data_IF_040281336759
#
_entry.id   IF_040281336759
#
_cell.length_a   1.000
_cell.length_b   1.000
_cell.length_c   1.000
_cell.angle_alpha   90.00
_cell.angle_beta   90.00
_cell.angle_gamma   90.00
#
_symmetry.space_group_name_H-M   'P 1'
#
loop_
_entity.id
_entity.type
_entity.pdbx_description
1 polymer ?
#
# COMPACT_ATOMS: atom_id res chain seq x y z
N UNK A 1 -19.01 -9.11 -6.31
CA UNK A 1 -18.67 -8.10 -7.01
C UNK A 1 -17.28 -6.95 -5.95
N UNK A 2 -17.55 -6.38 -5.52
CA UNK A 2 -16.81 -5.45 -5.38
C UNK A 2 -15.45 -5.54 -4.67
N UNK A 3 -15.53 -6.97 -3.82
CA UNK A 3 -14.37 -7.19 -2.94
C UNK A 3 -13.03 -7.16 -3.94
N UNK A 4 -13.01 -7.98 -5.13
CA UNK A 4 -12.31 -8.65 -6.13
C UNK A 4 -12.12 -7.84 -7.08
N UNK A 5 -12.45 -6.70 -7.58
CA UNK A 5 -12.36 -5.61 -8.63
C UNK A 5 -11.35 -4.95 -7.41
N UNK A 6 -11.51 -4.82 -6.36
CA UNK A 6 -10.40 -3.69 -5.28
C UNK A 6 -9.21 -3.93 -5.33
N UNK A 7 -9.36 -5.80 -4.99
CA UNK A 7 -8.00 -6.22 -5.22
C UNK A 7 -6.92 -5.84 -6.27
N UNK A 8 -7.44 -6.06 -7.71
CA UNK A 8 -6.90 -5.93 -9.00
C UNK A 8 -6.56 -4.14 -8.76
N UNK A 9 -7.42 -3.07 -8.52
CA UNK A 9 -6.55 -2.22 -7.75
C UNK A 9 -5.69 -1.79 -7.33
N UNK A 10 -6.03 -2.39 -6.06
CA UNK A 10 -5.04 -2.36 -5.02
C UNK A 10 -3.18 -2.98 -5.20
N UNK A 11 -3.22 -3.79 -6.25
CA UNK A 11 -2.07 -4.26 -6.72
C UNK A 11 -1.42 -3.25 -8.01
N UNK A 12 -2.81 -2.61 -8.86
CA UNK A 12 -2.47 -1.48 -9.63
C UNK A 12 -1.34 -0.21 -8.86
N UNK A 13 -2.31 0.09 -7.51
CA UNK A 13 -1.84 1.27 -6.49
C UNK A 13 -0.16 0.81 -6.06
N UNK A 14 -0.05 -0.44 -5.52
CA UNK A 14 1.30 -0.82 -5.29
C UNK A 14 2.38 -0.78 -6.33
N UNK A 15 2.00 -1.17 -7.19
CA UNK A 15 3.09 -0.49 -8.29
C UNK A 15 3.31 0.60 -8.66
N UNK A 16 2.45 1.46 -9.09
CA UNK A 16 2.26 2.68 -9.24
C UNK A 16 3.25 3.45 -8.23
N UNK A 17 2.80 3.28 -6.88
CA UNK A 17 3.15 4.45 -5.45
C UNK A 17 4.48 3.14 -4.93
N UNK A 18 4.58 2.09 -4.72
CA UNK A 18 6.07 1.55 -4.64
C UNK A 18 7.25 1.79 -5.96
N UNK A 19 6.71 2.21 -6.93
CA UNK A 19 7.44 2.94 -8.13
C UNK A 19 7.96 4.05 -7.98
N UNK A 20 8.51 4.99 -7.12
CA UNK A 20 8.81 6.13 -6.83
C UNK A 20 10.42 6.43 -8.04
N UNK A 21 10.87 4.98 -8.14
CA UNK A 21 11.66 4.92 -9.22
C UNK A 21 11.38 5.33 -11.01
N UNK A 22 10.26 6.10 -10.89
CA UNK A 22 10.06 6.48 -12.45
C UNK A 22 10.31 8.27 -12.23
N UNK A 23 10.66 8.55 -11.49
CA UNK A 23 11.55 9.83 -11.45
C UNK A 23 12.82 9.81 -11.42
N UNK A 24 13.42 10.04 -12.45
CA UNK A 24 14.87 10.43 -12.69
C UNK A 24 15.34 11.30 -12.56
N UNK A 25 14.79 12.34 -11.91
CA UNK A 25 15.70 13.78 -11.97
C UNK A 25 15.15 14.73 -13.06
N UNK A 26 15.93 15.39 -13.81
CA UNK A 26 15.34 16.44 -14.92
C UNK A 26 14.71 16.10 -15.93
N UNK A 27 14.66 14.54 -16.36
CA UNK A 27 14.18 14.25 -17.39
C UNK A 27 13.01 13.52 -16.69
N UNK A 28 11.72 13.72 -16.52
CA UNK A 28 10.31 12.89 -16.38
C UNK A 28 10.21 11.96 -17.57
N UNK A 29 9.89 12.66 -18.53
CA UNK A 29 9.16 11.79 -19.45
C UNK A 29 10.09 10.49 -20.16
N UNK A 30 11.88 10.50 -19.99
CA UNK A 30 12.59 9.05 -20.26
C UNK A 30 12.38 8.30 -18.94
N UNK A 31 12.29 9.02 -17.51
CA UNK A 31 12.27 8.12 -16.72
C UNK A 31 10.72 6.94 -16.57
N UNK A 32 9.74 8.16 -16.89
CA UNK A 32 8.28 7.09 -17.13
C UNK A 32 8.34 6.31 -18.45
N UNK A 33 8.94 6.45 -19.28
CA UNK A 33 9.29 5.72 -20.34
C UNK A 33 9.95 4.03 -20.38
N UNK A 34 10.98 4.63 -19.14
CA UNK A 34 11.90 3.68 -18.83
C UNK A 34 11.29 2.45 -17.95
N UNK A 35 10.50 3.40 -17.04
CA UNK A 35 9.99 2.66 -15.63
C UNK A 35 8.89 1.56 -16.69
N UNK A 36 7.93 2.34 -17.52
CA UNK A 36 7.16 1.34 -18.27
C UNK A 36 7.77 0.56 -19.15
N UNK A 37 8.96 0.26 -19.52
CA UNK A 37 9.91 -0.60 -20.26
C UNK A 37 10.17 -2.09 -19.65
N UNK A 38 11.25 -1.47 -18.18
CA UNK A 38 11.17 -2.38 -17.19
C UNK A 38 10.23 -3.34 -16.28
N UNK A 39 8.71 -2.29 -16.63
CA UNK A 39 7.62 -3.28 -16.24
C UNK A 39 7.38 -4.17 -16.95
N UNK A 40 7.11 -3.59 -18.35
CA UNK A 40 6.28 -4.47 -19.80
C UNK A 40 7.72 -5.92 -20.07
N UNK A 41 8.92 -5.63 -19.75
CA UNK A 41 10.16 -6.42 -20.20
C UNK A 41 9.99 -7.62 -19.25
N UNK A 42 9.84 -6.71 -17.49
CA UNK A 42 9.58 -8.35 -16.17
C UNK A 42 8.61 -9.15 -16.71
N UNK A 43 7.12 -8.88 -17.44
CA UNK A 43 6.03 -9.44 -18.14
C UNK A 43 6.46 -10.53 -18.85
N UNK A 44 7.47 -10.34 -19.67
CA UNK A 44 8.10 -11.38 -20.60
C UNK A 44 8.60 -12.31 -20.42
N UNK A 45 9.14 -11.97 -19.09
CA UNK A 45 9.90 -12.87 -17.82
C UNK A 45 9.21 -13.54 -17.14
N UNK A 46 8.09 -13.82 -17.24
CA UNK A 46 6.60 -14.13 -16.51
C UNK A 46 6.86 -13.94 -14.57
N UNK A 47 7.40 -12.51 -14.43
CA UNK A 47 7.52 -12.09 -13.35
C UNK A 47 6.62 -11.38 -13.03
N UNK A 48 5.43 -11.25 -13.51
CA UNK A 48 4.01 -10.51 -13.16
C UNK A 48 3.30 -11.48 -12.32
N UNK A 49 2.70 -11.31 -11.30
CA UNK A 49 1.53 -11.82 -10.75
C UNK A 49 -0.03 -11.87 -11.68
N UNK A 50 0.03 -11.16 -12.36
CA UNK A 50 -0.91 -11.05 -13.52
C UNK A 50 -0.76 -10.66 -14.48
N UNK A 51 -1.35 -11.21 -15.99
CA UNK A 51 -0.99 -10.81 -17.19
C UNK A 51 -1.25 -9.44 -17.64
N UNK A 52 -0.34 -8.47 -17.04
CA UNK A 52 -0.39 -6.61 -17.17
C UNK A 52 0.64 -5.99 -18.11
N UNK A 53 -0.17 -4.99 -18.44
CA UNK A 53 0.85 -3.81 -19.06
C UNK A 53 0.62 -2.43 -18.40
N UNK A 54 1.92 -2.00 -18.42
CA UNK A 54 1.96 -0.24 -17.83
C UNK A 54 2.25 0.33 -19.58
N UNK A 55 1.08 1.91 -19.04
CA UNK A 55 1.08 2.72 -20.50
C UNK A 55 1.24 4.05 -19.92
N UNK A 56 1.52 5.13 -20.56
CA UNK A 56 0.89 6.49 -20.40
C UNK A 56 0.56 6.51 -22.04
N UNK A 57 -0.96 8.12 -21.15
CA UNK A 57 -0.82 8.80 -22.37
C UNK A 57 -1.45 10.77 -22.22
N UNK A 58 -1.39 11.49 -22.93
CA UNK A 58 -1.68 13.65 -22.97
C UNK A 58 -0.42 13.37 -22.37
N UNK A 59 0.67 13.06 -22.46
CA UNK A 59 1.72 13.56 -21.93
C UNK A 59 2.15 14.94 -22.34
N UNK A 60 1.49 16.23 -21.34
CA UNK A 60 1.89 17.01 -21.52
C UNK A 60 2.85 17.61 -20.69
N UNK A 61 4.09 18.43 -21.53
CA UNK A 61 5.18 18.70 -20.44
C UNK A 61 5.64 20.21 -20.66
N UNK A 62 5.50 20.71 -19.28
CA UNK A 62 5.32 22.16 -18.80
C UNK A 62 7.30 22.33 -18.44
N UNK A 63 7.18 23.39 -18.34
CA UNK A 63 8.58 24.12 -17.56
C UNK A 63 8.95 23.30 -16.07
N UNK A 64 7.62 24.33 -15.45
CA UNK A 64 7.49 24.04 -13.89
C UNK A 64 6.54 23.17 -14.01
N UNK A 65 5.95 22.35 -14.59
CA UNK A 65 4.98 21.03 -14.34
C UNK A 65 4.81 20.08 -15.67
N UNK A 66 4.43 18.94 -15.14
CA UNK A 66 3.88 18.30 -16.58
C UNK A 66 2.53 17.53 -15.44
N UNK A 67 2.05 16.78 -16.82
CA UNK A 67 1.05 16.38 -16.35
C UNK A 67 0.34 15.23 -17.42
N UNK A 68 0.63 13.57 -16.70
CA UNK A 68 0.00 12.95 -17.64
C UNK A 68 -0.98 11.69 -16.97
N UNK A 69 -1.64 10.86 -17.96
CA UNK A 69 -2.26 9.58 -17.06
C UNK A 69 -1.83 7.98 -17.47
N UNK A 70 -1.13 7.91 -16.32
CA UNK A 70 -0.89 6.73 -16.00
C UNK A 70 -2.12 5.70 -16.23
N UNK A 71 -1.48 4.45 -17.45
CA UNK A 71 -2.62 2.84 -17.41
C UNK A 71 -2.18 1.94 -17.51
N UNK A 72 -2.40 0.97 -16.45
CA UNK A 72 -2.51 -0.47 -15.85
C UNK A 72 -3.55 -0.92 -17.27
N UNK A 73 -3.05 -1.94 -17.92
CA UNK A 73 -3.93 -3.03 -18.31
C UNK A 73 -4.05 -3.83 -17.68
N UNK A 74 -4.76 -4.83 -18.24
CA UNK A 74 -5.40 -6.41 -17.87
C UNK A 74 -5.61 -6.97 -19.08
N UNK A 75 -4.33 -7.22 -19.54
CA UNK A 75 -4.40 -7.50 -21.13
C UNK A 75 -5.32 -8.47 -21.80
N UNK A 76 -4.77 -10.00 -20.59
CA UNK A 76 -6.03 -11.03 -20.86
C UNK A 76 -7.21 -11.10 -19.83
N UNK A 77 -6.95 -10.66 -18.76
CA UNK A 77 -7.81 -9.99 -17.96
C UNK A 77 -7.78 -10.74 -16.50
N UNK A 78 -8.78 -10.72 -15.73
CA UNK A 78 -8.74 -11.58 -14.47
C UNK A 78 -9.53 -12.08 -13.68
N UNK A 79 -9.79 -13.47 -13.85
CA UNK A 79 -11.12 -13.72 -13.67
C UNK A 79 -11.38 -14.25 -12.43
N UNK A 80 -10.11 -14.68 -11.44
CA UNK A 80 -10.06 -14.10 -9.84
C UNK A 80 -10.49 -13.13 -9.27
N UNK A 81 -10.29 -12.16 -10.09
CA UNK A 81 -10.27 -10.73 -9.54
C UNK A 81 -11.32 -10.38 -10.27
N UNK A 82 -12.31 -11.20 -10.88
CA UNK A 82 -13.23 -10.56 -11.94
C UNK A 82 -12.72 -9.54 -12.79
N UNK A 83 -11.74 -9.27 -13.52
CA UNK A 83 -11.36 -7.98 -14.21
C UNK A 83 -11.21 -8.79 -15.50
N UNK A 84 -12.69 -7.90 -16.58
CA UNK A 84 -12.11 -8.89 -17.96
C UNK A 84 -10.97 -8.29 -18.94
N UNK A 85 -10.80 -8.65 -19.78
CA UNK A 85 -9.90 -8.75 -20.64
C UNK A 85 -9.79 -6.91 -21.66
N UNK A 86 -8.49 -6.25 -21.12
CA UNK A 86 -8.56 -5.24 -21.88
C UNK A 86 -9.37 -3.95 -20.76
N UNK A 87 -9.62 -4.44 -19.44
CA UNK A 87 -10.18 -3.48 -18.62
C UNK A 87 -8.20 -2.35 -17.86
N UNK A 88 -8.97 -1.16 -17.76
CA UNK A 88 -7.48 -1.04 -17.17
C UNK A 88 -8.13 0.16 -16.13
N UNK A 89 -6.95 0.52 -15.16
CA UNK A 89 -6.66 1.22 -13.67
C UNK A 89 -6.17 2.31 -14.52
N UNK A 90 -6.51 3.45 -14.01
CA UNK A 90 -5.78 4.69 -14.98
C UNK A 90 -5.69 5.33 -13.49
N UNK A 91 -4.74 6.36 -13.95
CA UNK A 91 -4.19 7.51 -12.64
C UNK A 91 -3.83 8.93 -13.36
N UNK A 92 -3.97 10.11 -13.15
CA UNK A 92 -4.19 11.57 -13.38
C UNK A 92 -2.82 11.43 -12.71
N UNK A 93 -1.29 11.96 -13.23
CA UNK A 93 -0.08 12.52 -12.50
C UNK A 93 0.16 13.78 -12.75
N UNK A 94 -0.13 14.44 -11.99
CA UNK A 94 0.33 16.06 -11.99
C UNK A 94 1.92 16.16 -10.77
N UNK A 95 2.89 16.88 -12.02
CA UNK A 95 4.16 16.93 -11.64
C UNK A 95 4.41 18.09 -11.82
N UNK A 96 4.82 18.70 -10.27
CA UNK A 96 5.36 19.93 -9.91
C UNK A 96 7.33 19.71 -9.83
N UNK A 97 8.10 20.56 -10.84
CA UNK A 97 9.34 20.49 -10.96
C UNK A 97 9.83 20.95 -10.11
N UNK A 98 10.99 20.84 -8.83
CA UNK A 98 11.76 21.55 -8.14
C UNK A 98 12.26 22.91 -8.90
N UNK A 99 13.47 23.76 -7.99
CA UNK A 99 13.28 23.44 -6.62
C UNK A 99 12.29 23.52 -5.46
N UNK A 100 11.63 24.26 -5.65
CA UNK A 100 10.14 24.74 -4.77
C UNK A 100 8.94 24.73 -5.16
N UNK A 101 8.96 23.88 -5.79
CA UNK A 101 6.89 23.59 -5.98
C UNK A 101 5.80 24.49 -5.38
N UNK A 102 5.08 25.44 -6.25
CA UNK A 102 4.24 26.20 -5.55
C UNK A 102 3.22 25.62 -4.92
N UNK A 103 2.93 24.59 -5.14
CA UNK A 103 2.19 24.09 -4.16
C UNK A 103 2.36 23.87 -2.96
N UNK A 104 3.66 23.21 -2.73
CA UNK A 104 4.64 23.02 -1.60
C UNK A 104 4.70 24.88 -0.94
N UNK A 105 4.88 25.55 -1.59
CA UNK A 105 5.21 27.10 -1.16
C UNK A 105 3.76 27.76 -0.35
N UNK A 106 2.80 27.10 -1.05
CA UNK A 106 1.30 27.64 -0.80
C UNK A 106 0.78 27.21 0.46
N UNK A 107 1.57 26.23 0.69
CA UNK A 107 1.12 25.00 1.72
C UNK A 107 1.94 25.83 3.02
N UNK A 108 2.96 26.57 3.20
CA UNK A 108 3.82 26.78 4.50
C UNK A 108 5.22 25.79 4.28
N UNK A 109 5.24 25.03 3.26
CA UNK A 109 6.19 23.80 3.40
C UNK A 109 7.54 24.63 2.09
N UNK A 110 8.90 24.84 2.93
CA UNK A 110 9.72 25.12 1.97
C UNK A 110 11.10 24.45 2.25
N UNK A 111 10.96 23.11 2.17
CA UNK A 111 11.78 22.09 2.00
C UNK A 111 11.84 21.94 0.42
N UNK A 112 13.51 22.40 -0.15
CA UNK A 112 13.53 22.08 -1.43
C UNK A 112 13.77 20.68 -2.19
N UNK A 113 12.57 20.31 -2.57
CA UNK A 113 12.90 19.15 -3.74
C UNK A 113 12.88 19.13 -5.13
N UNK A 114 13.13 17.99 -5.73
CA UNK A 114 13.30 17.90 -7.23
C UNK A 114 12.21 17.56 -7.94
N UNK A 115 11.08 17.02 -7.41
CA UNK A 115 10.22 17.19 -7.53
C UNK A 115 8.84 16.85 -6.67
N UNK A 116 7.51 17.18 -6.80
CA UNK A 116 6.54 16.75 -5.99
C UNK A 116 5.41 16.51 -6.89
N UNK A 117 5.10 14.97 -6.95
CA UNK A 117 3.70 14.21 -7.61
C UNK A 117 2.60 13.79 -6.56
N UNK A 118 1.38 14.99 -7.41
CA UNK A 118 0.02 13.94 -7.12
C UNK A 118 -0.69 13.49 -7.83
N UNK A 119 -0.88 12.13 -7.33
CA UNK A 119 -1.30 10.93 -8.41
C UNK A 119 -2.83 10.40 -7.68
N UNK A 120 -3.99 10.54 -8.63
CA UNK A 120 -5.61 10.41 -8.34
C UNK A 120 -5.91 8.92 -9.37
N UNK A 121 -6.65 8.47 -8.38
CA UNK A 121 -7.42 7.37 -9.15
C UNK A 121 -8.19 7.79 -10.05
N UNK A 122 -8.49 7.39 -11.16
CA UNK A 122 -9.49 7.75 -12.24
C UNK A 122 -10.90 7.10 -12.37
N UNK A 123 -12.25 7.99 -12.12
CA UNK A 123 -12.83 7.21 -11.71
C UNK A 123 -13.58 6.60 -13.37
N UNK A 124 -13.38 5.25 -13.62
CA UNK A 124 -14.10 4.30 -14.85
C UNK A 124 -14.93 3.37 -14.63
N UNK A 125 -15.17 2.32 -15.55
CA UNK A 125 -15.80 1.06 -15.32
C UNK A 125 -15.34 0.24 -13.65
N UNK A 126 -14.07 0.17 -13.79
CA UNK A 126 -13.31 -0.87 -13.17
C UNK A 126 -13.30 -0.35 -11.99
N UNK A 127 -12.87 0.84 -11.76
CA UNK A 127 -12.89 1.79 -9.91
C UNK A 127 -14.18 2.01 -9.93
N UNK A 128 -15.07 2.75 -10.33
CA UNK A 128 -16.52 2.87 -10.33
C UNK A 128 -17.06 2.53 -8.40
N UNK A 129 -16.75 1.30 -8.17
CA UNK A 129 -17.35 0.50 -7.19
C UNK A 129 -16.51 1.45 -6.46
N UNK A 130 -15.19 1.88 -5.97
CA UNK A 130 -14.44 2.66 -4.99
C UNK A 130 -15.11 3.79 -4.61
N UNK A 131 -15.50 4.64 -5.90
CA UNK A 131 -15.93 5.78 -5.61
C UNK A 131 -17.07 5.53 -5.33
N UNK A 132 -18.07 4.59 -5.25
CA UNK A 132 -19.41 4.70 -4.76
C UNK A 132 -19.02 4.28 -3.01
N UNK A 133 -18.17 3.61 -2.87
CA UNK A 133 -17.99 3.38 -1.82
C UNK A 133 -17.16 4.58 -0.96
N UNK A 134 -16.79 5.35 -1.41
CA UNK A 134 -16.41 6.87 -0.83
C UNK A 134 -17.01 7.50 -1.15
N UNK A 135 -18.39 7.55 -1.55
CA UNK A 135 -19.48 8.55 -1.43
C UNK A 135 -19.17 9.18 -2.49
N UNK A 136 -18.48 9.15 -4.14
CA UNK A 136 -18.34 9.81 -5.01
C UNK A 136 -17.18 10.91 -4.88
N UNK A 137 -16.36 10.39 -3.73
CA UNK A 137 -15.29 11.55 -3.74
C UNK A 137 -13.97 10.19 -4.31
N UNK A 138 -12.50 10.76 -4.31
CA UNK A 138 -11.84 10.40 -4.51
C UNK A 138 -11.51 9.08 -3.71
N UNK A 139 -11.48 7.91 -3.64
CA UNK A 139 -11.14 7.09 -2.89
C UNK A 139 -10.18 7.12 -1.83
N UNK A 140 -9.05 7.22 -2.48
CA UNK A 140 -7.09 7.11 -2.34
C UNK A 140 -6.42 8.43 -3.45
N UNK A 141 -6.03 9.15 -2.32
CA UNK A 141 -4.87 10.10 -2.95
C UNK A 141 -3.57 10.04 -2.94
N UNK A 142 -2.62 10.28 -3.57
CA UNK A 142 -1.24 9.87 -3.35
C UNK A 142 -0.62 10.89 -3.32
N UNK A 143 0.61 11.78 -2.90
CA UNK A 143 1.55 12.23 -2.63
C UNK A 143 2.90 12.18 -2.42
N UNK A 144 3.47 12.52 -3.64
CA UNK A 144 5.48 11.90 -3.78
C UNK A 144 5.65 13.02 -3.58
N UNK A 145 7.36 13.02 -2.85
CA UNK A 145 8.16 14.23 -2.90
C UNK A 145 9.14 13.58 -3.42
N UNK A 146 9.82 13.83 -4.15
CA UNK A 146 11.44 13.15 -4.29
C UNK A 146 12.56 14.56 -4.12
N UNK A 147 13.39 14.25 -2.95
CA UNK A 147 14.38 14.87 -2.08
C UNK A 147 15.52 14.86 -3.08
N UNK A 148 16.54 15.60 -3.08
CA UNK A 148 17.84 15.84 -3.34
C UNK A 148 18.65 14.45 -2.66
N UNK A 149 19.60 13.98 -2.83
CA UNK A 149 19.95 12.30 -2.98
C UNK A 149 19.44 11.39 -3.10
N UNK A 150 18.38 11.72 -3.87
CA UNK A 150 17.42 9.85 -4.10
C UNK A 150 17.11 9.55 -3.29
N UNK A 151 16.60 10.22 -2.38
CA UNK A 151 15.02 9.98 -1.54
C UNK A 151 13.96 10.11 -1.83
N UNK A 152 12.76 9.34 -1.28
CA UNK A 152 11.54 9.83 -1.97
C UNK A 152 10.60 9.57 -0.73
N UNK A 153 9.38 10.32 -0.83
CA UNK A 153 8.22 9.75 0.34
C UNK A 153 7.19 10.19 -0.62
N UNK A 154 6.11 8.82 -0.30
CA UNK A 154 4.96 8.83 -0.57
C UNK A 154 4.42 8.72 0.38
N UNK A 155 3.16 10.06 0.52
CA UNK A 155 2.08 10.07 1.52
C UNK A 155 0.56 9.38 0.69
N UNK A 156 0.10 8.64 1.21
CA UNK A 156 -1.31 8.05 0.76
C UNK A 156 -2.69 8.71 1.52
N UNK A 157 -3.50 9.28 1.14
CA UNK A 157 -4.70 9.70 2.01
C UNK A 157 -5.86 8.79 1.50
N UNK A 158 -6.13 7.55 2.64
CA UNK A 158 -7.47 6.77 2.49
C UNK A 158 -8.83 7.59 2.41
N UNK A 159 -9.82 7.94 1.99
CA UNK A 159 -10.96 8.46 2.23
C UNK A 159 -11.78 7.58 2.63
N UNK A 160 -13.04 7.93 3.51
CA UNK A 160 -13.81 6.96 4.30
C UNK A 160 -14.57 6.19 3.32
N UNK A 161 -14.93 4.62 3.57
CA UNK A 161 -15.51 3.77 2.70
C UNK A 161 -16.28 3.05 3.23
N UNK A 162 -17.49 2.57 2.58
CA UNK A 162 -18.41 1.60 2.66
C UNK A 162 -18.79 0.18 2.10
N UNK A 163 -17.60 -1.39 1.79
CA UNK A 163 -17.90 -2.38 1.00
C UNK A 163 -18.81 -3.43 1.30
N UNK A 164 -19.97 -3.19 0.89
CA UNK A 164 -21.02 -4.15 1.59
C UNK A 164 -21.02 -4.11 3.20
N UNK A 165 -20.22 -5.08 3.83
CA UNK A 165 -20.31 -5.54 5.41
C UNK A 165 -18.87 -4.87 5.87
N UNK A 166 -18.17 -4.00 5.51
CA UNK A 166 -16.61 -3.65 5.55
C UNK A 166 -17.04 -2.15 6.09
N UNK A 167 -16.63 -1.20 6.84
CA UNK A 167 -16.16 -0.24 5.90
C UNK A 167 -15.44 0.14 6.95
N UNK A 168 -14.40 1.53 7.50
CA UNK A 168 -13.80 2.21 7.60
C UNK A 168 -13.47 4.12 7.57
N UNK A 169 -13.11 4.48 8.13
CA UNK A 169 -12.88 5.93 8.14
C UNK A 169 -11.75 6.60 7.98
N UNK A 170 -10.99 7.26 7.94
CA UNK A 170 -9.97 8.33 7.37
C UNK A 170 -8.50 7.53 7.40
N UNK A 171 -8.38 7.27 6.36
CA UNK A 171 -6.72 6.71 6.11
C UNK A 171 -5.42 7.47 5.88
N UNK A 172 -4.45 7.20 6.44
CA UNK A 172 -2.99 7.62 5.68
C UNK A 172 -1.69 6.66 6.18
N UNK A 173 -1.19 6.42 4.74
CA UNK A 173 0.11 5.29 4.84
C UNK A 173 1.22 6.96 4.54
N UNK A 174 2.69 6.30 5.12
CA UNK A 174 3.75 6.88 4.64
C UNK A 174 4.47 6.13 4.08
N UNK A 175 5.32 5.71 2.98
CA UNK A 175 6.19 5.28 2.52
C UNK A 175 7.76 6.07 2.15
N UNK A 176 8.22 5.87 2.76
CA UNK A 176 9.71 6.65 2.57
C UNK A 176 10.62 5.46 2.47
N UNK A 177 11.36 5.94 1.26
CA UNK A 177 12.60 4.72 0.86
C UNK A 177 14.19 5.87 0.12
N UNK A 178 15.16 5.51 0.36
CA UNK A 178 16.24 6.09 -0.06
C UNK A 178 16.72 5.16 -1.32
N UNK A 179 17.32 6.34 -1.89
CA UNK A 179 17.83 5.40 -3.72
C UNK A 179 16.35 5.43 -4.37
N UNK A 180 17.08 5.13 -5.88
CA UNK A 180 15.61 4.52 -6.54
C UNK A 180 15.31 3.40 -6.25
N UNK A 181 15.13 2.80 -5.97
CA UNK A 181 15.11 1.54 -5.13
C UNK A 181 13.91 1.41 -3.90
N UNK A 182 12.94 0.41 -4.04
CA UNK A 182 12.67 -0.31 -2.99
C UNK A 182 13.46 -0.98 -2.21
N UNK A 183 14.58 -1.36 -2.37
CA UNK A 183 15.80 -1.57 -0.87
C UNK A 183 15.71 -1.35 0.41
N UNK A 184 15.24 -0.16 0.66
CA UNK A 184 14.92 0.30 2.15
C UNK A 184 13.66 1.40 1.95
N UNK A 185 12.57 0.55 2.98
CA UNK A 185 11.35 0.94 2.87
C UNK A 185 10.76 1.15 4.15
N UNK A 186 10.62 2.11 4.79
CA UNK A 186 10.21 2.42 6.01
C UNK A 186 8.29 2.89 5.68
N UNK A 187 7.82 1.99 6.29
CA UNK A 187 6.46 2.27 6.11
C UNK A 187 5.19 2.86 7.48
N UNK A 188 4.97 3.54 7.37
CA UNK A 188 3.77 3.78 8.66
C UNK A 188 2.64 4.10 8.09
N UNK A 189 1.78 3.73 8.53
CA UNK A 189 -0.01 3.56 8.24
C UNK A 189 -1.04 3.38 9.65
N UNK A 190 -2.03 4.34 9.20
CA UNK A 190 -3.29 4.50 9.78
C UNK A 190 -4.42 4.34 9.81
N UNK A 191 -5.19 3.52 9.82
CA UNK A 191 -7.14 3.79 9.21
C UNK A 191 -7.67 3.28 10.27
N UNK A 192 -8.97 4.62 10.50
CA UNK A 192 -9.25 4.57 11.90
C UNK A 192 -11.29 3.90 11.45
N UNK A 193 -11.70 3.53 12.32
CA UNK A 193 -13.20 3.95 12.49
C UNK A 193 -13.70 2.36 11.51
N UNK A 194 -13.12 1.01 12.01
CA UNK A 194 -12.88 0.00 10.69
C UNK A 194 -14.59 -0.70 11.67
N UNK A 195 -15.28 -1.15 11.10
CA UNK A 195 -16.38 -2.02 10.83
C UNK A 195 -16.77 -3.24 10.02
N UNK A 196 -16.73 -4.31 10.68
CA UNK A 196 -17.30 -5.31 9.74
C UNK A 196 -18.39 -6.18 10.52
N UNK A 197 -19.21 -6.09 9.74
CA UNK A 197 -21.04 -6.32 9.63
C UNK A 197 -20.55 -7.66 9.75
N UNK A 198 -21.07 -8.43 10.52
CA UNK A 198 -21.24 -9.99 10.51
C UNK A 198 -22.67 -10.72 9.62
N UNK A 199 -23.76 -9.96 10.20
CA UNK A 199 -24.74 -10.30 10.12
C UNK A 199 -26.02 -8.69 10.97
N UNK A 200 -27.03 -8.84 10.70
CA UNK A 200 -27.83 -7.45 11.18
C UNK A 200 -27.35 -7.02 12.67
N UNK A 201 -27.43 -8.13 13.70
CA UNK A 201 -27.08 -8.33 14.47
C UNK A 201 -25.77 -8.51 15.18
N UNK A 202 -24.89 -9.20 14.53
CA UNK A 202 -23.35 -9.07 15.04
C UNK A 202 -22.45 -7.76 14.10
N UNK A 203 -21.86 -7.44 14.86
CA UNK A 203 -20.34 -6.37 13.89
C UNK A 203 -19.64 -6.81 15.05
N UNK A 204 -18.27 -6.62 14.37
CA UNK A 204 -16.69 -6.48 14.79
C UNK A 204 -16.06 -4.46 14.69
N UNK A 205 -16.18 -4.25 15.39
CA UNK A 205 -15.44 -2.83 15.57
C UNK A 205 -14.19 -2.95 15.72
N UNK A 206 -13.73 -1.99 15.13
CA UNK A 206 -11.94 -1.53 15.83
C UNK A 206 -11.71 -0.02 15.66
N UNK A 207 -11.44 0.67 16.94
CA UNK A 207 -10.92 2.34 16.66
C UNK A 207 -10.06 2.36 15.77
N UNK A 208 -9.01 1.49 15.91
CA UNK A 208 -8.03 2.02 14.67
C UNK A 208 -7.28 0.61 14.44
N UNK A 209 -6.80 0.51 12.90
CA UNK A 209 -5.57 -0.27 12.67
C UNK A 209 -4.36 0.74 12.32
N UNK A 210 -3.01 0.58 12.99
CA UNK A 210 -2.19 1.44 12.79
C UNK A 210 -1.08 -0.29 11.91
N UNK A 211 0.05 0.45 11.20
CA UNK A 211 1.47 -0.34 10.69
C UNK A 211 2.45 0.65 10.85
N UNK A 212 3.31 -0.30 11.33
CA UNK A 212 5.08 0.38 11.41
C UNK A 212 5.61 -1.11 10.72
N UNK A 213 6.30 -0.61 9.71
CA UNK A 213 7.41 -1.28 8.89
C UNK A 213 8.72 -1.07 8.38
N UNK A 214 9.64 -1.44 8.80
CA UNK A 214 10.95 -1.31 8.46
C UNK A 214 11.79 -2.09 7.85
N UNK A 215 11.57 -2.23 6.24
CA UNK A 215 12.00 -3.20 5.74
C UNK A 215 13.43 -2.87 4.88
N UNK A 216 14.55 -4.02 4.47
CA UNK A 216 15.61 -3.50 3.71
C UNK A 216 15.92 -4.46 2.85
N UNK A 217 16.81 -4.30 2.03
CA UNK A 217 17.58 -5.82 1.35
C UNK A 217 18.96 -5.43 1.12
N UNK A 218 19.44 -5.99 1.90
CA UNK A 218 20.68 -6.58 2.48
C UNK A 218 21.86 -7.42 1.56
N UNK A 219 22.45 -6.61 1.04
CA UNK A 219 23.42 -7.60 -0.10
C UNK A 219 22.32 -7.37 -1.62
N UNK A 220 21.33 -6.32 -1.50
CA UNK A 220 20.55 -6.54 -2.75
C UNK A 220 19.69 -8.07 -2.83
N UNK A 221 19.74 -8.82 -2.03
CA UNK A 221 19.04 -9.79 -2.07
C UNK A 221 18.11 -10.31 -0.78
N UNK A 222 18.54 -10.00 0.37
CA UNK A 222 18.17 -10.92 1.35
C UNK A 222 17.09 -10.31 2.44
N UNK A 223 16.27 -10.20 2.33
CA UNK A 223 15.07 -9.27 2.55
C UNK A 223 15.14 -9.30 4.42
N UNK A 224 14.92 -8.17 4.67
CA UNK A 224 15.64 -8.26 6.40
C UNK A 224 14.41 -6.84 6.55
N UNK A 225 14.41 -6.54 8.15
CA UNK A 225 13.45 -6.00 8.64
C UNK A 225 12.01 -6.31 9.97
N UNK A 226 11.70 -5.43 10.40
CA UNK A 226 10.66 -5.76 10.95
C UNK A 226 9.17 -4.92 10.64
N UNK A 227 8.29 -5.50 11.15
CA UNK A 227 6.85 -4.81 10.87
C UNK A 227 5.97 -5.04 12.20
N UNK A 228 5.29 -4.37 12.49
CA UNK A 228 4.41 -3.80 13.75
C UNK A 228 3.06 -3.90 12.99
N UNK A 229 2.03 -4.58 13.17
CA UNK A 229 0.67 -4.18 12.76
C UNK A 229 -0.29 -4.24 14.23
N UNK A 230 -1.20 -3.53 13.98
CA UNK A 230 -2.12 -3.07 15.43
C UNK A 230 -3.25 -2.77 15.15
N UNK A 231 -4.33 -3.44 15.37
CA UNK A 231 -6.15 -3.33 15.71
C UNK A 231 -5.93 -2.46 16.88
N UNK A 232 -6.13 -1.67 17.70
CA UNK A 232 -6.69 -1.05 18.51
C UNK A 232 -8.51 -0.67 19.27
N UNK A 233 -9.11 -1.02 20.69
CA UNK A 233 -10.01 -1.20 20.81
C UNK A 233 -11.15 -2.03 19.80
N UNK A 234 -11.15 -3.12 19.79
CA UNK A 234 -11.91 -4.21 18.85
C UNK A 234 -13.03 -4.32 20.17
N UNK A 235 -14.34 -4.49 19.33
CA UNK A 235 -15.59 -4.43 20.41
C UNK A 235 -16.30 -5.15 19.23
N UNK A 236 -16.45 -6.54 19.76
CA UNK A 236 -17.36 -7.29 19.19
C UNK A 236 -18.86 -7.14 19.54
N UNK A 237 -19.88 -6.82 18.96
CA UNK A 237 -21.31 -6.43 19.16
C UNK A 237 -22.07 -7.29 18.71
N UNK A 238 -22.91 -7.66 19.71
CA UNK A 238 -24.47 -8.86 19.25
C UNK A 238 -25.23 -7.74 20.01
N UNK A 239 -26.63 -7.88 18.78
CA UNK A 239 -27.91 -6.73 19.28
C UNK A 239 -27.71 -5.69 19.81
N UNK A 240 -26.41 -4.76 19.42
CA UNK A 240 -26.46 -3.64 20.02
C UNK A 240 -25.76 -3.80 21.21
N UNK A 241 -25.47 -4.70 21.93
CA UNK A 241 -24.67 -4.59 23.39
C UNK A 241 -23.21 -4.98 22.91
N UNK A 242 -22.27 -4.47 23.33
CA UNK A 242 -20.82 -4.75 23.87
C UNK A 242 -20.38 -5.87 24.14
N UNK A 243 -20.39 -7.58 23.85
CA UNK A 243 -20.40 -8.36 24.53
C UNK A 243 -18.89 -8.61 25.12
N UNK A 244 -18.08 -8.13 23.93
CA UNK A 244 -16.80 -8.55 24.06
C UNK A 244 -15.90 -7.31 23.67
N UNK A 245 -14.65 -7.09 24.04
CA UNK A 245 -13.33 -5.97 24.03
C UNK A 245 -12.43 -6.59 24.25
N UNK A 246 -11.66 -6.29 23.02
CA UNK A 246 -9.67 -6.48 22.88
C UNK A 246 -9.37 -5.48 23.13
N UNK A 247 -8.32 -4.84 23.67
CA UNK A 247 -7.56 -3.53 24.15
C UNK A 247 -6.55 -3.62 22.83
N UNK A 248 -6.16 -4.41 22.57
CA UNK A 248 -5.47 -4.70 21.44
C UNK A 248 -5.29 -6.12 20.51
N UNK A 249 -4.83 -6.13 19.34
CA UNK A 249 -4.25 -7.27 18.95
C UNK A 249 -3.38 -6.89 17.92
N UNK A 250 -1.63 -7.65 18.49
CA UNK A 250 -0.72 -6.67 18.23
C UNK A 250 0.20 -7.94 17.03
N UNK A 251 0.32 -7.62 15.80
CA UNK A 251 1.20 -8.74 15.28
C UNK A 251 2.24 -8.33 14.77
N UNK A 252 3.48 -8.75 15.22
CA UNK A 252 4.93 -8.63 14.99
C UNK A 252 5.98 -9.66 14.04
N UNK A 253 6.38 -8.93 13.30
CA UNK A 253 7.26 -9.76 12.20
C UNK A 253 8.84 -9.53 12.31
N UNK A 254 9.78 -10.16 12.78
CA UNK A 254 11.10 -9.88 12.12
C UNK A 254 11.92 -10.87 11.35
N UNK A 255 12.18 -10.19 10.64
CA UNK A 255 13.32 -10.82 9.20
C UNK A 255 14.57 -10.84 9.88
N UNK A 256 15.72 -11.55 10.01
CA UNK A 256 17.10 -11.26 10.31
C UNK A 256 17.66 -12.76 9.36
N UNK A 257 19.06 -11.87 8.89
CA UNK A 257 19.87 -12.70 8.05
C UNK A 257 20.44 -13.25 8.68
N UNK A 258 20.92 -14.64 8.33
CA UNK A 258 21.68 -15.68 8.98
C UNK A 258 23.25 -15.35 8.68
N UNK A 259 23.96 -14.69 9.61
CA UNK A 259 25.42 -14.24 9.78
C UNK A 259 26.00 -15.25 8.97
N UNK A 260 26.87 -14.39 7.35
CA UNK A 260 27.34 -15.03 6.47
C UNK A 260 27.07 -16.14 5.58
N UNK A 261 25.72 -16.59 5.87
CA UNK A 261 24.72 -17.48 5.15
C UNK A 261 23.66 -16.86 4.15
N UNK A 262 23.16 -17.64 3.24
CA UNK A 262 22.17 -17.35 1.93
C UNK A 262 20.51 -17.98 3.30
N UNK A 263 20.50 -17.78 3.98
CA UNK A 263 19.63 -18.11 4.64
C UNK A 263 18.72 -17.20 6.07
N UNK A 264 17.95 -17.20 6.33
CA UNK A 264 16.54 -16.12 6.95
C UNK A 264 16.20 -16.69 8.15
N UNK A 265 16.32 -15.95 9.27
CA UNK A 265 15.37 -16.16 10.53
C UNK A 265 14.14 -15.11 10.68
N UNK A 266 13.23 -16.09 10.93
CA UNK A 266 11.54 -15.96 10.71
C UNK A 266 10.77 -15.53 12.45
N UNK A 267 11.01 -14.42 12.80
CA UNK A 267 10.29 -14.81 13.97
C UNK A 267 8.79 -13.43 14.09
N UNK A 268 7.82 -14.41 14.23
CA UNK A 268 6.34 -13.95 14.20
C UNK A 268 6.17 -13.95 15.77
N UNK A 269 5.34 -13.13 16.14
CA UNK A 269 4.51 -13.02 17.05
C UNK A 269 2.99 -12.38 17.08
N UNK A 270 1.93 -12.66 17.93
CA UNK A 270 0.56 -12.18 18.17
C UNK A 270 0.37 -12.37 19.54
N UNK A 271 -0.06 -10.81 19.49
CA UNK A 271 -0.33 -10.45 21.17
C UNK A 271 -1.23 -9.86 21.00
N UNK A 272 -2.38 -10.75 21.95
CA UNK A 272 -3.99 -10.41 22.61
C UNK A 272 -3.88 -9.78 23.44
N UNK A 273 -3.86 -8.40 24.00
CA UNK A 273 -4.05 -7.53 24.98
C UNK A 273 -5.24 -8.26 26.09
N UNK A 274 -5.42 -7.29 26.76
CA UNK A 274 -6.60 -7.52 27.31
C UNK A 274 -7.84 -7.34 26.97
N UNK A 275 -9.03 -8.80 26.93
CA UNK A 275 -9.69 -10.00 26.93
C UNK A 275 -11.06 -9.38 27.67
N UNK A 276 -11.95 -8.42 27.53
CA UNK A 276 -13.04 -8.34 28.49
C UNK A 276 -14.47 -8.32 28.30
N UNK A 277 -15.15 -9.15 28.69
CA UNK A 277 -16.78 -9.54 28.74
C UNK A 277 -17.31 -8.68 29.60
N UNK A 278 -18.33 -7.86 29.15
CA UNK A 278 -19.47 -6.93 30.38
C UNK A 278 -17.63 -6.24 31.19
N UNK A 279 -17.90 -6.77 32.83
CA UNK A 279 -16.92 -5.77 33.48
C UNK A 279 -16.09 -7.29 33.71
N UNK A 280 -15.69 -7.87 33.64
CA UNK A 280 -15.04 -9.48 33.85
C UNK A 280 -13.49 -9.35 32.96
N UNK A 281 -12.53 -8.74 32.98
CA UNK A 281 -11.62 -9.81 32.62
C UNK A 281 -11.12 -11.23 32.26
N UNK A 282 -11.06 -11.21 31.16
CA UNK A 282 -11.03 -13.00 30.96
C UNK A 282 -9.42 -12.98 30.96
N UNK A 283 -8.29 -12.28 30.52
CA UNK A 283 -7.46 -12.65 30.19
C UNK A 283 -6.77 -12.01 29.47
N UNK A 284 -5.24 -12.06 28.74
CA UNK A 284 -4.32 -11.97 28.05
C UNK A 284 -3.40 -13.05 27.03
N UNK A 285 -2.60 -13.10 26.02
CA UNK A 285 -1.57 -14.11 25.41
C UNK A 285 -1.41 -13.39 24.65
N UNK A 286 -0.23 -14.64 24.15
CA UNK A 286 0.81 -14.43 23.44
C UNK A 286 1.42 -15.51 22.53
N UNK A 287 1.67 -15.42 21.17
CA UNK A 287 2.11 -16.66 20.68
C UNK A 287 3.17 -16.20 19.50
N UNK A 288 4.11 -17.05 19.87
CA UNK A 288 5.52 -17.09 18.67
C UNK A 288 6.18 -17.93 18.22
N UNK A 289 6.08 -17.75 17.20
CA UNK A 289 6.80 -18.60 15.70
C UNK A 289 8.01 -18.64 15.55
N UNK A 290 8.85 -19.04 15.85
CA UNK A 290 10.28 -18.74 15.30
C UNK A 290 10.80 -20.16 14.38
N UNK A 291 11.26 -19.60 13.17
CA UNK A 291 11.62 -20.71 11.93
C UNK A 291 12.96 -19.93 11.79
N UNK A 292 13.89 -20.97 11.76
CA UNK A 292 15.23 -20.72 11.59
C UNK A 292 16.09 -21.26 10.38
N UNK A 293 17.09 -20.87 9.83
CA UNK A 293 17.71 -20.87 8.38
C UNK A 293 16.78 -21.02 7.32
N UNK A 294 15.95 -20.49 6.87
CA UNK A 294 15.20 -20.63 5.81
C UNK A 294 15.64 -20.29 4.89
N UNK A 295 15.73 -21.11 3.63
CA UNK A 295 16.31 -20.60 2.29
C UNK A 295 15.21 -19.90 1.19
N UNK A 296 15.09 -18.47 1.33
CA UNK A 296 14.67 -17.59 0.74
C UNK A 296 14.22 -18.50 -0.89
N UNK A 297 14.86 -18.90 -1.04
CA UNK A 297 14.52 -19.55 -2.80
C UNK A 297 14.14 -20.78 -2.96
N UNK A 298 14.11 -21.70 -1.92
CA UNK A 298 13.24 -22.71 -1.78
C UNK A 298 11.90 -22.05 -1.74
N UNK A 299 11.57 -21.37 -0.95
CA UNK A 299 10.00 -21.27 -0.17
C UNK A 299 9.63 -20.62 -1.37
N UNK A 300 10.43 -19.56 -2.43
CA UNK A 300 10.30 -19.14 -3.00
C UNK A 300 9.53 -19.92 -4.47
N UNK A 301 10.15 -21.45 -4.58
CA UNK A 301 9.62 -22.22 -5.70
C UNK A 301 8.65 -22.83 -4.82
N UNK A 302 8.10 -22.79 -3.40
CA UNK A 302 7.26 -23.48 -2.82
C UNK A 302 5.88 -22.79 -2.91
N UNK A 303 5.71 -21.58 -3.14
CA UNK A 303 4.80 -20.55 -3.24
C UNK A 303 4.18 -20.27 -4.85
N UNK A 304 4.80 -20.31 -5.81
CA UNK A 304 4.92 -20.73 -6.91
C UNK A 304 4.90 -21.69 -7.54
#
# INVERSE_FOLDING_TARGET
>A
MIRKSATGVIVALAVIWGGGTWYTGTQIQPGVEKFIKDFNDAKKKGEHAYDMTLSYKNFDKGFFNSRFQMQMTFDNGTPDLNIKPGQKVAFDVDVEHGPLPITMLMHGNVIPVLAAAKVNLVNNELTQPLFIAAKNKSPVEATLRFAFGSSFSTTLDVAPAEYGKFSFGKGQFTFNGDGSSLSNLDIEGKVEDIVLQLSPMNKVTAKSFTIDSLARLEEKKFPVGESESKFNQINIINHGEDVAQIDAFVAKTRLDRVKDKDYINVNLTYELDKLTKGNQQLGSGEWSLIAESIDPSAVRQFII
#
